data_IF_910203080687
#
_entry.id   IF_910203080687
#
_cell.length_a   1.000
_cell.length_b   1.000
_cell.length_c   1.000
_cell.angle_alpha   90.00
_cell.angle_beta   90.00
_cell.angle_gamma   90.00
#
_symmetry.space_group_name_H-M   'P 1'
#
loop_
_entity.id
_entity.type
_entity.pdbx_description
1 polymer ?
#
# COMPACT_ATOMS: atom_id res chain seq x y z
N UNK A 1 -14.06 16.10 -35.78
CA UNK A 1 -14.23 15.29 -34.61
C UNK A 1 -14.02 15.80 -33.28
N UNK A 2 -14.83 14.65 -32.15
CA UNK A 2 -14.90 15.31 -30.97
C UNK A 2 -14.14 15.15 -30.25
N UNK A 3 -13.72 15.54 -29.58
CA UNK A 3 -12.68 14.78 -28.28
C UNK A 3 -12.91 14.31 -27.50
N UNK A 4 -12.43 12.76 -27.25
CA UNK A 4 -13.13 11.81 -26.08
C UNK A 4 -12.82 12.61 -24.80
N UNK A 5 -13.80 12.91 -23.65
CA UNK A 5 -13.28 13.45 -22.81
C UNK A 5 -13.88 12.60 -22.06
N UNK A 6 -13.16 11.60 -20.70
CA UNK A 6 -13.09 11.02 -19.67
C UNK A 6 -12.56 11.70 -18.18
N UNK A 7 -13.38 12.30 -17.35
CA UNK A 7 -13.57 12.68 -15.85
C UNK A 7 -13.89 11.42 -14.81
N UNK A 8 -12.79 11.70 -14.26
CA UNK A 8 -13.01 9.96 -12.73
C UNK A 8 -13.09 11.12 -11.36
N UNK A 9 -13.43 11.13 -10.61
CA UNK A 9 -13.02 11.31 -9.41
C UNK A 9 -12.85 10.41 -8.01
N UNK A 10 -11.81 11.36 -6.97
CA UNK A 10 -11.59 10.66 -6.09
C UNK A 10 -11.86 11.59 -4.76
N UNK A 11 -12.14 11.02 -4.10
CA UNK A 11 -12.81 12.11 -2.85
C UNK A 11 -11.50 11.64 -1.70
N UNK A 12 -11.21 12.45 -1.10
CA UNK A 12 -9.64 12.67 -0.09
C UNK A 12 -10.33 13.25 1.29
N UNK A 13 -10.78 11.94 2.35
CA UNK A 13 -11.27 12.78 3.61
C UNK A 13 -10.25 12.53 4.79
N UNK A 14 -10.31 13.01 5.74
CA UNK A 14 -9.65 12.78 7.38
C UNK A 14 -9.26 13.65 7.89
N UNK A 15 -8.97 14.00 8.95
CA UNK A 15 -8.58 14.57 10.04
C UNK A 15 -7.49 15.73 9.20
N UNK A 16 -7.63 17.35 9.77
CA UNK A 16 -6.22 17.72 9.68
C UNK A 16 -4.88 16.89 9.88
N UNK A 17 -4.00 17.84 8.83
CA UNK A 17 -2.90 17.30 9.07
C UNK A 17 -2.36 15.54 8.91
N UNK A 18 -3.19 14.90 8.84
CA UNK A 18 -3.19 13.18 8.47
C UNK A 18 -2.43 12.98 7.29
N UNK A 19 -2.23 14.20 6.28
CA UNK A 19 -0.96 14.12 5.10
C UNK A 19 -1.79 13.88 4.27
N UNK A 20 -3.17 14.31 3.52
CA UNK A 20 -4.09 14.10 2.73
C UNK A 20 -3.45 14.70 1.46
N UNK A 21 -2.96 15.70 1.24
CA UNK A 21 -3.05 16.56 0.02
C UNK A 21 -1.28 15.97 -0.04
N UNK A 22 -0.15 15.71 0.62
CA UNK A 22 0.66 15.43 0.90
C UNK A 22 0.79 13.57 -0.40
N UNK A 23 -0.57 12.71 0.22
CA UNK A 23 -0.52 11.39 -0.35
C UNK A 23 -1.08 11.92 -1.91
N UNK A 24 -2.00 12.85 -2.00
CA UNK A 24 -2.39 13.21 -3.51
C UNK A 24 -1.04 13.23 -4.51
N UNK A 25 -0.25 14.39 -4.14
CA UNK A 25 1.35 14.89 -4.54
C UNK A 25 1.54 13.63 -5.04
N UNK A 26 2.31 12.59 -4.12
CA UNK A 26 2.83 11.14 -3.97
C UNK A 26 1.92 10.12 -4.90
N UNK A 27 0.98 10.20 -5.16
CA UNK A 27 -0.16 9.22 -6.13
C UNK A 27 0.18 9.99 -7.54
N UNK A 28 0.19 11.45 -7.69
CA UNK A 28 0.10 11.78 -8.89
C UNK A 28 1.83 12.15 -9.76
N UNK A 29 2.81 11.88 -8.24
CA UNK A 29 4.25 11.92 -8.53
C UNK A 29 4.53 13.74 -8.97
N UNK A 30 3.18 14.59 -8.97
CA UNK A 30 3.64 16.18 -8.66
C UNK A 30 2.98 16.99 -7.48
N UNK A 31 3.65 17.97 -7.37
CA UNK A 31 2.82 18.87 -6.85
C UNK A 31 1.39 19.47 -7.76
N UNK A 32 0.48 18.89 -6.94
CA UNK A 32 -1.04 19.44 -7.28
C UNK A 32 -1.15 20.31 -6.68
N UNK A 33 -1.49 19.34 -5.12
CA UNK A 33 -2.19 19.99 -3.68
C UNK A 33 -0.42 20.84 -3.51
N UNK A 34 -0.96 21.95 -2.65
CA UNK A 34 -0.48 23.02 -1.88
C UNK A 34 -0.13 22.62 -0.32
N UNK A 35 0.85 21.81 0.13
CA UNK A 35 1.37 21.03 1.22
C UNK A 35 1.75 22.19 1.83
N UNK A 36 1.18 22.89 2.60
CA UNK A 36 1.54 24.16 3.50
C UNK A 36 2.00 23.69 4.85
N UNK A 37 2.93 23.68 5.65
CA UNK A 37 4.06 23.10 6.64
C UNK A 37 3.31 24.44 8.09
N UNK A 38 2.71 24.80 7.95
CA UNK A 38 2.35 25.93 8.83
C UNK A 38 1.20 25.62 9.87
N UNK A 39 1.14 25.79 11.16
CA UNK A 39 -0.22 25.60 12.10
C UNK A 39 -1.09 25.74 11.83
N UNK A 40 -1.74 27.10 10.95
CA UNK A 40 -3.05 27.26 10.58
C UNK A 40 -3.76 25.95 9.32
N UNK A 41 -4.92 25.45 9.72
CA UNK A 41 -5.52 24.08 8.80
C UNK A 41 -5.45 24.65 7.46
N UNK A 42 -4.51 23.81 6.38
CA UNK A 42 -4.51 24.34 5.33
C UNK A 42 -5.69 24.28 4.13
N UNK A 43 -6.74 24.02 4.35
CA UNK A 43 -7.88 23.37 4.09
C UNK A 43 -9.06 23.97 4.26
N UNK A 44 -9.75 24.89 4.35
CA UNK A 44 -10.79 25.73 5.07
C UNK A 44 -12.11 25.35 4.00
N UNK A 45 -11.80 25.13 2.83
CA UNK A 45 -12.76 24.70 1.70
C UNK A 45 -12.21 23.38 1.09
N UNK A 46 -13.32 22.98 0.57
CA UNK A 46 -13.26 21.61 -0.36
C UNK A 46 -12.15 22.07 -1.83
N UNK A 47 -11.21 21.76 -1.94
CA UNK A 47 -10.12 21.67 -2.94
C UNK A 47 -10.62 20.89 -4.12
N UNK A 48 -10.63 21.12 -5.18
CA UNK A 48 -10.72 20.51 -6.40
C UNK A 48 -9.21 20.51 -7.17
N UNK A 49 -8.45 19.03 -7.21
CA UNK A 49 -7.22 19.20 -7.68
C UNK A 49 -6.81 18.42 -9.05
N UNK A 50 -6.91 18.64 -10.34
CA UNK A 50 -7.26 17.90 -11.47
C UNK A 50 -5.72 17.06 -12.05
N UNK A 51 -5.52 16.25 -12.03
CA UNK A 51 -4.78 15.33 -12.83
C UNK A 51 -5.14 15.40 -14.36
N UNK A 52 -4.58 15.95 -15.48
CA UNK A 52 -4.57 15.92 -17.01
C UNK A 52 -3.93 14.98 -17.38
N UNK A 53 -4.54 13.97 -18.39
CA UNK A 53 -3.20 13.08 -18.88
C UNK A 53 -3.88 13.03 -20.68
N UNK A 54 -2.88 13.56 -21.84
CA UNK A 54 -3.79 13.13 -22.50
C UNK A 54 -2.48 12.04 -23.65
N UNK A 55 -4.40 11.39 -23.79
CA UNK A 55 -3.42 9.97 -24.72
C UNK A 55 -4.21 9.73 -26.17
N UNK A 56 -3.18 10.58 -26.84
CA UNK A 56 -3.63 9.94 -28.57
C UNK A 56 -4.84 11.62 -28.64
N UNK A 57 -6.15 11.24 -29.20
CA UNK A 57 -7.37 11.96 -29.14
C UNK A 57 -8.09 11.92 -27.59
N UNK A 58 -8.09 11.52 -26.99
CA UNK A 58 -8.67 11.10 -25.44
C UNK A 58 -7.80 12.12 -24.76
N UNK A 59 -8.53 12.82 -23.99
CA UNK A 59 -8.26 13.33 -22.89
C UNK A 59 -8.78 12.76 -21.49
N UNK A 60 -8.16 12.40 -20.44
CA UNK A 60 -8.13 11.84 -19.47
C UNK A 60 -7.96 13.06 -18.10
N UNK A 61 -9.16 13.41 -17.15
CA UNK A 61 -9.15 14.26 -16.15
C UNK A 61 -9.69 12.95 -14.55
N UNK A 62 -8.55 13.45 -14.02
CA UNK A 62 -8.78 12.82 -12.68
C UNK A 62 -8.78 13.81 -11.48
N UNK A 63 -10.28 14.29 -10.87
CA UNK A 63 -10.41 15.04 -9.72
C UNK A 63 -9.93 14.52 -8.97
N UNK A 64 -9.06 15.22 -7.87
CA UNK A 64 -9.12 15.17 -6.19
C UNK A 64 -9.25 16.00 -5.69
N UNK A 65 -10.78 15.32 -5.02
CA UNK A 65 -11.76 16.20 -3.80
C UNK A 65 -11.07 16.49 -2.91
N UNK A 66 -10.09 17.02 -2.16
CA UNK A 66 -9.15 16.76 -0.75
C UNK A 66 -10.46 18.03 -0.14
N UNK A 67 -10.71 17.33 1.09
CA UNK A 67 -12.06 17.92 1.74
C UNK A 67 -11.09 18.76 2.77
N UNK A 68 -12.26 19.60 3.67
CA UNK A 68 -11.14 20.12 4.86
C UNK A 68 -11.13 19.03 5.41
N UNK A 69 -9.72 19.60 6.63
CA UNK A 69 -9.98 18.58 8.01
C UNK A 69 -10.41 18.55 8.56
N UNK A 70 -11.67 17.95 8.81
CA UNK A 70 -12.75 17.70 9.52
C UNK A 70 -12.40 17.63 11.38
N UNK A 71 -11.64 18.76 11.55
CA UNK A 71 -11.37 19.23 13.57
C UNK A 71 -12.60 19.70 13.62
N UNK A 72 -14.09 20.32 13.21
CA UNK A 72 -15.02 20.69 13.60
C UNK A 72 -16.71 20.08 12.90
N UNK A 73 -16.48 18.70 13.40
CA UNK A 73 -17.73 17.37 13.05
C UNK A 73 -18.85 18.38 14.36
N UNK A 74 -19.48 18.80 13.87
CA UNK A 74 -20.97 18.88 14.68
C UNK A 74 -21.28 18.19 13.79
N UNK A 75 -22.26 16.82 14.46
CA UNK A 75 -22.96 15.56 14.19
C UNK A 75 -23.91 15.88 12.52
N UNK A 76 -24.50 16.91 12.51
CA UNK A 76 -25.31 17.26 11.71
C UNK A 76 -25.12 17.58 10.07
N UNK A 77 -23.88 18.27 10.23
CA UNK A 77 -23.37 19.01 8.94
C UNK A 77 -22.37 17.67 8.09
N UNK A 78 -21.72 17.21 8.92
CA UNK A 78 -20.69 16.02 8.05
C UNK A 78 -21.03 15.09 7.45
N UNK A 79 -22.27 14.00 7.99
CA UNK A 79 -22.83 13.39 7.11
C UNK A 79 -23.70 14.21 5.45
N UNK A 80 -24.33 15.29 5.91
CA UNK A 80 -25.41 15.82 5.03
C UNK A 80 -24.82 16.36 3.88
N UNK A 81 -23.17 17.26 4.22
CA UNK A 81 -22.31 17.40 3.39
C UNK A 81 -21.21 16.82 2.74
N UNK A 82 -20.91 15.39 3.05
CA UNK A 82 -20.19 14.20 2.66
C UNK A 82 -21.48 13.82 1.83
N UNK A 83 -22.36 13.68 1.82
CA UNK A 83 -23.35 12.55 1.29
C UNK A 83 -23.71 13.81 -0.01
N UNK A 84 -23.74 15.24 0.43
CA UNK A 84 -24.17 16.00 -1.14
C UNK A 84 -22.91 15.91 -1.68
N UNK A 85 -21.72 15.58 -1.53
CA UNK A 85 -20.50 15.80 -2.06
C UNK A 85 -19.85 14.39 -2.95
N UNK A 86 -20.54 13.07 -2.03
CA UNK A 86 -20.77 12.28 -2.74
C UNK A 86 -22.00 12.13 -4.27
N UNK A 87 -22.67 12.53 -4.05
CA UNK A 87 -23.91 12.57 -5.42
C UNK A 87 -23.13 13.68 -6.18
N UNK A 88 -22.73 14.79 -5.79
CA UNK A 88 -21.95 15.54 -6.48
C UNK A 88 -21.41 15.08 -7.54
N UNK A 89 -20.08 14.19 -6.80
CA UNK A 89 -19.07 13.86 -7.35
C UNK A 89 -18.57 12.79 -8.33
N UNK A 90 -20.02 12.14 -7.46
CA UNK A 90 -19.28 10.24 -7.86
C UNK A 90 -18.07 9.79 -8.06
N UNK A 91 -17.41 9.77 -6.50
CA UNK A 91 -16.58 9.13 -6.85
C UNK A 91 -16.48 7.61 -7.22
N UNK A 92 -15.13 7.50 -8.23
CA UNK A 92 -14.94 5.80 -8.39
C UNK A 92 -14.14 5.16 -6.84
N UNK A 93 -13.64 5.85 -5.59
CA UNK A 93 -12.57 5.57 -5.08
C UNK A 93 -12.93 6.82 -3.28
N UNK A 94 -12.87 6.70 -2.32
CA UNK A 94 -13.52 7.60 -1.27
C UNK A 94 -11.72 6.80 -0.61
N UNK A 95 -10.82 7.43 -0.19
CA UNK A 95 -9.43 7.64 0.57
C UNK A 95 -9.52 8.20 1.77
N UNK A 96 -10.25 7.56 2.64
CA UNK A 96 -9.95 8.04 4.33
C UNK A 96 -8.32 8.19 4.77
N UNK A 97 -8.10 9.21 4.83
CA UNK A 97 -6.53 8.84 5.74
C UNK A 97 -7.00 9.64 7.52
N UNK A 98 -6.15 8.54 7.79
CA UNK A 98 -5.96 8.87 9.28
C UNK A 98 -4.14 8.72 9.61
N UNK A 99 -3.95 9.26 10.80
CA UNK A 99 -2.40 9.29 11.02
C UNK A 99 -2.15 9.06 12.76
N UNK A 100 -1.12 8.10 12.84
CA UNK A 100 -0.57 8.39 14.23
C UNK A 100 -0.39 9.74 14.56
N UNK A 101 -1.77 9.90 16.20
CA UNK A 101 -1.76 11.31 17.21
C UNK A 101 -2.84 12.03 16.39
N UNK A 102 -3.62 11.52 14.89
CA UNK A 102 -5.03 12.56 14.52
C UNK A 102 -6.23 11.92 15.46
N UNK A 103 -7.34 12.72 15.26
CA UNK A 103 -8.23 12.26 15.87
C UNK A 103 -9.33 12.08 14.93
N UNK A 104 -9.85 10.73 14.56
CA UNK A 104 -11.05 10.80 13.97
C UNK A 104 -12.31 9.95 15.25
N UNK A 105 -13.58 10.35 14.83
CA UNK A 105 -14.73 9.95 15.16
C UNK A 105 -15.37 8.37 14.11
N UNK A 106 -14.84 7.93 14.69
CA UNK A 106 -15.44 6.28 14.31
C UNK A 106 -16.57 6.38 14.08
N UNK A 107 -17.50 6.86 14.53
CA UNK A 107 -19.16 6.97 13.82
C UNK A 107 -19.31 7.14 12.44
N UNK A 108 -18.21 8.56 12.37
CA UNK A 108 -18.48 8.91 10.99
C UNK A 108 -17.63 8.52 10.11
N UNK A 109 -16.54 7.64 10.55
CA UNK A 109 -16.22 7.14 9.62
C UNK A 109 -16.81 5.84 9.17
N UNK A 110 -17.65 5.06 10.19
CA UNK A 110 -18.29 3.98 10.24
C UNK A 110 -19.78 4.12 9.13
N UNK A 111 -19.62 5.37 9.26
CA UNK A 111 -20.51 5.91 8.18
C UNK A 111 -20.90 6.33 6.60
N UNK A 112 -19.42 7.23 7.02
CA UNK A 112 -18.98 7.11 5.52
C UNK A 112 -18.75 6.05 4.72
N UNK A 113 -18.76 4.51 5.08
CA UNK A 113 -17.76 3.18 4.67
C UNK A 113 -19.39 2.71 4.81
N UNK A 114 -20.10 2.85 5.08
CA UNK A 114 -21.28 2.34 4.92
C UNK A 114 -22.08 3.05 3.63
N UNK A 115 -21.69 4.69 3.38
CA UNK A 115 -22.59 5.66 2.60
C UNK A 115 -22.11 4.86 1.02
N UNK A 116 -20.59 4.57 1.61
CA UNK A 116 -19.70 3.95 -0.48
C UNK A 116 -20.30 2.51 0.06
N UNK A 117 -20.63 1.91 0.58
CA UNK A 117 -21.09 0.56 0.01
C UNK A 117 -22.54 0.75 -0.23
N UNK A 118 -23.38 1.66 0.29
CA UNK A 118 -24.43 1.61 -0.48
C UNK A 118 -24.57 2.20 -1.88
N UNK A 119 -23.33 3.09 -2.12
CA UNK A 119 -23.27 4.00 -3.71
C UNK A 119 -22.14 2.99 -4.30
N UNK A 120 -21.90 2.22 -3.96
CA UNK A 120 -21.13 1.09 -5.00
C UNK A 120 -19.32 1.84 -5.21
N UNK A 121 -19.32 2.56 -4.38
CA UNK A 121 -18.24 3.41 -4.11
C UNK A 121 -16.90 2.15 -3.51
N UNK A 122 -15.79 2.62 -3.82
CA UNK A 122 -14.47 1.79 -3.50
C UNK A 122 -13.63 2.85 -2.39
N UNK A 123 -13.57 1.78 -1.00
CA UNK A 123 -13.19 2.46 0.14
C UNK A 123 -11.56 2.38 0.56
N UNK A 124 -11.00 2.91 0.65
CA UNK A 124 -9.38 2.78 0.81
C UNK A 124 -9.31 3.73 2.34
N UNK A 125 -9.15 2.77 3.55
CA UNK A 125 -9.01 3.14 4.84
C UNK A 125 -7.11 3.19 5.08
N UNK A 126 -6.71 4.58 5.04
CA UNK A 126 -5.15 4.82 4.71
C UNK A 126 -4.93 5.20 5.65
N UNK A 127 -3.98 4.56 6.65
CA UNK A 127 -3.15 4.80 7.88
C UNK A 127 -1.59 5.49 7.41
N UNK A 128 -1.82 7.30 7.36
CA UNK A 128 -0.96 7.95 6.64
C UNK A 128 0.39 8.07 7.24
N UNK A 129 1.64 8.58 7.24
CA UNK A 129 2.86 8.56 8.03
C UNK A 129 3.10 7.37 9.07
N UNK A 130 3.11 6.36 8.18
CA UNK A 130 3.37 4.88 9.14
C UNK A 130 4.62 5.05 9.43
N UNK A 131 5.36 5.59 9.56
CA UNK A 131 6.66 5.59 10.38
C UNK A 131 6.77 6.35 11.54
N UNK A 132 5.52 6.96 11.71
CA UNK A 132 5.50 7.93 13.01
C UNK A 132 4.40 7.75 13.91
N UNK A 133 5.17 7.60 15.31
CA UNK A 133 3.94 7.16 16.67
C UNK A 133 4.11 5.83 16.48
N UNK A 134 4.01 5.53 17.55
CA UNK A 134 3.97 3.86 18.11
C UNK A 134 2.32 3.06 17.89
N UNK A 135 1.29 4.13 17.77
CA UNK A 135 -0.21 3.71 17.17
C UNK A 135 -0.43 2.97 15.51
N UNK A 136 0.39 3.24 15.31
CA UNK A 136 -0.18 3.08 13.29
C UNK A 136 -1.22 1.36 13.61
N UNK A 137 -0.21 0.54 14.32
CA UNK A 137 -1.42 -0.76 14.46
C UNK A 137 -2.63 -0.45 14.65
N UNK A 138 -3.06 0.72 16.13
CA UNK A 138 -4.04 0.64 16.56
C UNK A 138 -5.12 1.39 15.52
N UNK A 139 -4.77 2.23 14.56
CA UNK A 139 -5.32 2.79 13.50
C UNK A 139 -5.79 1.54 12.42
N UNK A 140 -4.85 0.67 12.39
CA UNK A 140 -4.91 -0.31 10.94
C UNK A 140 -6.08 -1.48 11.78
N UNK A 141 -5.98 -1.65 12.91
CA UNK A 141 -6.75 -2.71 13.31
C UNK A 141 -8.73 -2.29 13.81
N UNK A 142 -8.74 -0.41 13.83
CA UNK A 142 -9.92 0.02 14.19
C UNK A 142 -10.28 0.40 12.93
N UNK A 143 -9.75 0.56 11.58
CA UNK A 143 -10.21 0.37 10.17
C UNK A 143 -11.03 -0.80 10.06
N UNK A 144 -10.21 -1.77 10.25
CA UNK A 144 -10.55 -3.23 10.35
C UNK A 144 -11.45 -3.71 10.82
N UNK A 145 -11.76 -3.36 12.31
CA UNK A 145 -13.26 -3.58 13.06
C UNK A 145 -13.92 -2.54 12.44
N UNK A 146 -13.95 -1.74 11.30
CA UNK A 146 -14.99 -0.57 11.52
C UNK A 146 -15.92 -1.29 9.95
N UNK A 147 -14.79 -1.59 8.97
CA UNK A 147 -15.10 -2.91 8.18
C UNK A 147 -16.04 -4.29 7.92
N UNK A 148 -15.34 -4.77 9.44
CA UNK A 148 -16.05 -6.15 10.02
C UNK A 148 -17.13 -5.81 10.22
N UNK A 149 -17.79 -4.55 10.82
CA UNK A 149 -19.07 -3.71 11.14
C UNK A 149 -20.31 -3.46 9.73
N UNK A 150 -19.18 -2.82 9.33
CA UNK A 150 -20.36 -2.64 8.08
C UNK A 150 -20.17 -4.34 6.62
N UNK A 151 -19.38 -4.75 6.49
CA UNK A 151 -19.20 -5.94 5.67
C UNK A 151 -19.15 -7.13 6.70
N UNK A 152 -19.96 -7.88 7.69
CA UNK A 152 -19.81 -8.65 8.13
C UNK A 152 -19.25 -10.31 7.52
N UNK A 153 -19.77 -10.02 6.38
CA UNK A 153 -20.35 -11.60 5.42
C UNK A 153 -18.60 -11.44 4.54
N UNK A 154 -17.82 -10.45 4.98
CA UNK A 154 -16.39 -10.49 4.15
C UNK A 154 -15.57 -10.91 4.44
N UNK A 155 -14.37 -12.19 4.16
CA UNK A 155 -13.15 -12.53 4.71
C UNK A 155 -12.27 -11.83 4.09
N UNK A 156 -11.44 -11.21 5.22
CA UNK A 156 -10.75 -9.99 4.73
C UNK A 156 -9.08 -10.99 4.24
N UNK A 157 -8.32 -10.81 3.29
CA UNK A 157 -6.97 -11.40 2.92
C UNK A 157 -5.97 -10.34 3.21
N UNK A 158 -4.38 -10.60 3.14
CA UNK A 158 -3.58 -9.66 3.29
C UNK A 158 -2.41 -10.44 1.99
N UNK A 159 -2.28 -9.29 1.55
CA UNK A 159 -1.00 -9.17 0.63
C UNK A 159 -0.34 -7.38 0.94
N UNK A 160 1.07 -7.82 0.68
CA UNK A 160 1.92 -6.83 0.36
C UNK A 160 1.88 -5.65 1.42
N UNK A 161 1.28 -5.70 2.40
CA UNK A 161 0.80 -5.25 3.81
C UNK A 161 -0.59 -4.48 3.40
N UNK A 162 -1.41 -4.82 2.53
CA UNK A 162 -2.62 -4.18 2.22
C UNK A 162 -3.42 -5.38 2.65
N UNK A 163 -4.70 -5.15 3.58
CA UNK A 163 -5.30 -5.54 3.76
C UNK A 163 -7.35 -5.44 2.86
N UNK A 164 -7.24 -6.34 2.41
CA UNK A 164 -8.26 -6.31 1.41
C UNK A 164 -9.84 -6.86 1.72
N UNK A 165 -10.24 -6.40 1.43
CA UNK A 165 -12.26 -6.66 1.64
C UNK A 165 -12.78 -6.50 0.50
N UNK A 166 -12.48 -7.83 -0.04
CA UNK A 166 -12.89 -8.32 -1.91
C UNK A 166 -12.60 -6.67 -2.46
N UNK A 167 -13.52 -6.68 -3.23
CA UNK A 167 -13.94 -5.24 -4.00
C UNK A 167 -14.39 -3.98 -3.86
N UNK A 168 -14.85 -4.32 -2.80
CA UNK A 168 -15.57 -3.35 -1.54
C UNK A 168 -14.56 -2.05 -0.98
N UNK A 169 -13.22 -2.19 -0.07
CA UNK A 169 -12.09 -1.68 0.30
C UNK A 169 -11.37 -2.44 0.43
N UNK A 170 -10.11 -1.54 1.27
CA UNK A 170 -9.03 -1.71 1.39
C UNK A 170 -8.33 -1.33 2.88
N UNK A 171 -7.39 -2.13 3.69
CA UNK A 171 -6.78 -0.88 4.71
C UNK A 171 -5.22 -1.48 4.18
N UNK A 172 -4.78 -0.28 4.20
CA UNK A 172 -3.07 -0.21 4.36
C UNK A 172 -2.43 1.17 4.97
N UNK A 173 -1.04 0.76 5.05
CA UNK A 173 0.10 1.99 5.34
C UNK A 173 0.55 3.01 4.46
N UNK A 174 0.77 4.00 4.34
CA UNK A 174 1.66 4.74 3.72
C UNK A 174 2.49 5.70 3.82
N UNK A 175 3.63 5.98 4.22
CA UNK A 175 4.27 7.37 3.82
C UNK A 175 4.73 8.16 2.33
N UNK A 176 4.46 9.16 2.53
CA UNK A 176 4.12 9.65 1.25
C UNK A 176 5.39 10.49 1.05
N UNK A 177 5.77 11.37 2.11
CA UNK A 177 7.62 11.99 1.88
C UNK A 177 8.48 10.63 2.95
N UNK A 178 9.53 11.30 2.46
CA UNK A 178 10.71 11.12 3.60
C UNK A 178 10.04 10.94 5.38
N UNK A 179 10.79 9.76 5.87
CA UNK A 179 10.36 10.46 7.31
C UNK A 179 12.03 10.42 7.68
N UNK A 180 12.08 11.63 9.03
CA UNK A 180 13.27 11.57 9.70
C UNK A 180 12.70 11.62 10.95
N UNK A 181 13.27 11.21 11.53
CA UNK A 181 13.50 11.42 13.30
C UNK A 181 14.80 11.81 13.67
N UNK A 182 14.87 13.00 13.91
CA UNK A 182 16.53 13.46 14.14
C UNK A 182 16.94 13.04 15.77
N UNK A 183 16.13 12.38 16.35
CA UNK A 183 15.97 12.28 18.04
C UNK A 183 17.25 11.08 17.89
N UNK A 184 16.52 9.95 17.46
CA UNK A 184 17.14 8.81 16.95
C UNK A 184 18.21 8.69 15.54
N UNK A 185 18.44 9.55 14.72
CA UNK A 185 19.37 9.31 13.47
C UNK A 185 18.48 8.62 12.41
N UNK A 186 16.99 8.19 12.90
CA UNK A 186 16.52 7.28 11.37
C UNK A 186 15.62 8.10 10.15
N UNK A 187 16.21 7.66 9.20
CA UNK A 187 15.69 8.43 8.07
C UNK A 187 15.02 6.84 7.40
N UNK A 188 13.74 7.58 6.74
CA UNK A 188 13.05 6.00 6.17
C UNK A 188 12.47 7.08 5.18
N UNK A 189 12.57 6.31 3.58
CA UNK A 189 11.81 6.73 2.34
C UNK A 189 11.17 6.66 2.17
N UNK A 190 10.25 7.46 1.49
CA UNK A 190 8.60 7.15 0.94
C UNK A 190 8.46 5.44 0.65
N UNK A 191 6.91 4.95 1.19
CA UNK A 191 6.77 3.53 1.10
C UNK A 191 5.25 3.69 1.34
N UNK A 192 4.60 2.37 0.40
CA UNK A 192 3.26 2.01 0.65
C UNK A 192 2.57 2.78 -0.73
N UNK A 193 3.10 4.15 -1.31
CA UNK A 193 2.37 4.41 -2.45
C UNK A 193 1.77 4.25 -3.28
N UNK A 194 3.10 3.07 -4.20
CA UNK A 194 2.66 2.00 -5.09
C UNK A 194 1.99 1.08 -4.65
N UNK A 195 1.86 0.15 -3.66
CA UNK A 195 1.28 -0.54 -2.94
C UNK A 195 -0.10 -0.33 -3.18
N UNK A 196 -0.62 0.82 -1.86
CA UNK A 196 -2.07 1.95 -2.56
C UNK A 196 -2.60 2.01 -3.70
N UNK A 197 -1.43 2.57 -4.75
CA UNK A 197 -1.99 2.26 -6.11
C UNK A 197 -2.66 1.28 -7.08
N UNK A 198 -1.56 0.16 -7.03
CA UNK A 198 -1.96 -1.11 -7.09
C UNK A 198 -3.29 -1.79 -6.52
N UNK A 199 -2.74 -1.50 -5.26
CA UNK A 199 -4.31 -2.32 -4.68
C UNK A 199 -5.62 -1.59 -4.85
N UNK A 200 -5.75 -0.48 -5.27
CA UNK A 200 -6.99 0.18 -5.27
C UNK A 200 -6.99 -0.47 -7.21
N UNK A 201 -6.21 -0.39 -8.25
CA UNK A 201 -6.50 -0.87 -9.54
C UNK A 201 -7.11 -2.47 -9.18
N UNK A 202 -6.63 -3.17 -8.06
CA UNK A 202 -7.03 -4.13 -8.09
C UNK A 202 -8.01 -4.65 -7.43
N UNK A 203 -8.86 -3.90 -6.98
CA UNK A 203 -10.09 -4.03 -6.39
C UNK A 203 -11.36 -3.45 -7.32
N UNK A 204 -11.24 -2.25 -8.32
CA UNK A 204 -11.59 -1.70 -9.42
C UNK A 204 -12.20 -2.55 -10.57
N UNK A 205 -13.68 -2.16 -10.67
CA UNK A 205 -14.29 -3.03 -12.29
C UNK A 205 -12.87 -2.53 -13.22
N UNK A 206 -12.67 -3.09 -14.59
CA UNK A 206 -11.94 -3.09 -15.53
C UNK A 206 -12.32 -1.78 -15.84
N UNK A 207 -13.27 -1.09 -16.27
CA UNK A 207 -13.30 0.09 -16.83
C UNK A 207 -12.43 1.38 -15.71
N UNK A 208 -13.28 1.07 -14.34
CA UNK A 208 -12.42 1.95 -13.67
C UNK A 208 -11.14 1.81 -13.04
N UNK A 209 -10.70 0.59 -13.63
CA UNK A 209 -9.15 0.27 -12.79
C UNK A 209 -8.66 1.30 -14.05
N UNK A 210 -8.68 0.63 -15.03
CA UNK A 210 -8.16 2.02 -16.53
C UNK A 210 -7.95 3.08 -16.30
N UNK A 211 -9.62 3.57 -15.55
CA UNK A 211 -9.51 4.92 -15.49
C UNK A 211 -8.71 5.33 -14.44
N UNK A 212 -8.60 4.50 -12.93
CA UNK A 212 -7.51 4.83 -11.82
C UNK A 212 -6.22 4.61 -12.71
N UNK A 213 -5.41 3.84 -13.59
CA UNK A 213 -4.07 3.65 -13.71
C UNK A 213 -4.43 4.67 -14.89
N UNK A 214 -4.72 5.62 -15.39
CA UNK A 214 -4.35 6.81 -16.20
C UNK A 214 -4.15 7.56 -14.97
N UNK A 215 -4.29 8.03 -14.07
CA UNK A 215 -4.44 9.10 -12.99
C UNK A 215 -3.18 8.70 -12.64
N UNK A 216 -2.16 7.70 -12.92
CA UNK A 216 -0.83 7.51 -12.60
C UNK A 216 0.00 7.36 -13.75
N UNK A 217 -0.37 7.82 -14.49
CA UNK A 217 0.39 7.09 -16.04
C UNK A 217 1.55 7.99 -16.16
N UNK A 218 1.54 9.30 -15.52
CA UNK A 218 2.92 9.63 -15.62
C UNK A 218 3.92 9.76 -14.22
N UNK A 219 3.20 8.49 -13.39
CA UNK A 219 4.42 7.72 -12.34
C UNK A 219 5.10 7.05 -12.76
N UNK A 220 6.21 7.12 -13.53
CA UNK A 220 7.08 5.87 -13.71
C UNK A 220 7.84 4.99 -12.87
N UNK A 221 7.64 5.63 -11.62
CA UNK A 221 8.57 4.79 -10.36
C UNK A 221 7.86 3.54 -10.11
N UNK A 222 5.84 4.00 -10.58
CA UNK A 222 5.06 2.94 -10.04
C UNK A 222 5.24 2.13 -10.88
N UNK A 223 5.23 2.62 -11.94
CA UNK A 223 5.07 1.47 -13.40
C UNK A 223 6.49 0.53 -13.97
N UNK A 224 7.45 0.94 -13.07
CA UNK A 224 8.47 0.19 -13.36
C UNK A 224 8.32 -0.61 -12.08
N UNK A 225 8.14 -0.32 -10.53
CA UNK A 225 7.82 -1.07 -9.39
C UNK A 225 6.80 -1.98 -9.40
N UNK A 226 5.85 -1.71 -10.40
CA UNK A 226 4.78 -2.90 -10.18
C UNK A 226 4.37 -3.49 -11.38
N UNK A 227 5.52 -2.97 -12.15
CA UNK A 227 5.19 -3.68 -13.85
C UNK A 227 4.89 -5.27 -13.54
N UNK A 228 5.66 -6.45 -13.11
CA UNK A 228 5.05 -7.46 -12.81
C UNK A 228 3.78 -8.07 -12.48
N UNK A 229 3.47 -7.25 -11.06
CA UNK A 229 2.12 -7.20 -10.80
C UNK A 229 1.31 -6.78 -11.83
N UNK A 230 1.28 -5.73 -12.53
CA UNK A 230 0.26 -4.93 -13.57
C UNK A 230 0.09 -5.51 -14.73
N UNK A 231 1.34 -6.58 -15.38
CA UNK A 231 0.71 -7.73 -16.38
C UNK A 231 0.55 -8.34 -15.84
N UNK A 232 0.63 -9.07 -14.52
CA UNK A 232 -0.76 -10.26 -14.40
C UNK A 232 -2.54 -9.86 -13.69
N UNK A 233 -2.22 -8.57 -13.51
CA UNK A 233 -3.70 -7.83 -13.06
C UNK A 233 -4.63 -7.77 -14.58
N UNK A 234 -3.70 -6.97 -15.10
CA UNK A 234 -4.23 -6.54 -17.02
C UNK A 234 -4.22 -7.57 -18.20
N UNK A 235 -3.46 -8.74 -17.38
CA UNK A 235 -3.48 -10.10 -18.54
C UNK A 235 -2.36 -9.83 -19.58
N UNK A 236 -1.21 -9.28 -19.53
CA UNK A 236 -0.63 -9.11 -20.48
C UNK A 236 0.78 -9.53 -20.45
N UNK A 237 1.13 -10.34 -21.47
CA UNK A 237 2.61 -10.65 -21.01
C UNK A 237 3.79 -9.66 -20.83
N UNK A 238 4.25 -10.39 -19.78
CA UNK A 238 5.53 -8.79 -19.64
C UNK A 238 6.37 -8.31 -20.30
N UNK A 239 6.89 -9.32 -21.77
CA UNK A 239 7.83 -8.59 -22.61
C UNK A 239 6.82 -7.50 -23.95
N UNK A 240 5.62 -7.64 -23.95
CA UNK A 240 4.62 -6.65 -24.56
C UNK A 240 4.44 -5.70 -23.48
N UNK A 241 4.40 -5.82 -22.18
CA UNK A 241 4.34 -4.78 -21.13
C UNK A 241 5.48 -3.62 -21.21
N UNK A 242 6.73 -4.63 -21.30
CA UNK A 242 7.94 -3.90 -21.15
C UNK A 242 7.79 -2.95 -22.70
N UNK A 243 7.96 -3.64 -23.46
CA UNK A 243 7.99 -3.10 -24.74
C UNK A 243 6.99 -1.76 -25.29
N UNK A 244 6.16 -1.87 -24.48
CA UNK A 244 4.44 -1.33 -24.73
C UNK A 244 5.02 0.17 -23.89
N UNK A 245 5.55 0.23 -22.40
CA UNK A 245 6.28 0.56 -21.60
C UNK A 245 7.49 1.60 -22.18
N UNK A 246 8.38 1.05 -22.51
CA UNK A 246 9.40 1.77 -23.46
C UNK A 246 9.59 2.51 -24.45
N UNK A 247 8.02 1.96 -25.31
CA UNK A 247 8.28 2.93 -26.57
C UNK A 247 7.12 3.87 -26.81
N UNK A 248 6.78 3.76 -25.85
CA UNK A 248 4.82 4.92 -25.69
C UNK A 248 4.85 5.71 -24.56
N UNK A 249 4.98 7.27 -24.50
CA UNK A 249 4.35 7.91 -23.30
C UNK A 249 3.17 7.58 -23.29
N UNK A 250 2.39 7.09 -23.74
CA UNK A 250 1.02 6.82 -23.91
C UNK A 250 0.26 5.23 -24.10
N UNK A 251 1.15 4.33 -23.27
CA UNK A 251 1.13 2.73 -23.12
C UNK A 251 -0.92 2.19 -23.36
N UNK A 252 -1.52 3.21 -22.12
CA UNK A 252 -2.63 3.15 -21.63
C UNK A 252 -3.66 3.09 -23.40
N UNK A 253 -3.59 3.36 -24.11
CA UNK A 253 -4.44 3.40 -25.34
C UNK A 253 -4.30 2.17 -26.01
N UNK A 254 -3.23 1.72 -25.62
CA UNK A 254 -2.80 -0.06 -27.01
C UNK A 254 -3.67 -0.99 -25.97
N UNK A 255 -3.51 -0.84 -24.65
CA UNK A 255 -3.75 -1.88 -24.02
C UNK A 255 -5.73 -1.48 -24.19
N UNK A 256 -6.34 -0.36 -24.24
CA UNK A 256 -7.66 -0.01 -24.39
C UNK A 256 -8.31 -0.01 -25.65
N UNK A 257 -7.26 0.14 -26.63
CA UNK A 257 -8.11 0.29 -28.01
C UNK A 257 -8.09 -0.99 -29.25
N UNK A 258 -6.98 -1.55 -28.77
CA UNK A 258 -6.78 -3.36 -29.28
C UNK A 258 -8.00 -3.79 -28.99
N UNK A 259 -9.16 -3.62 -30.20
CA UNK A 259 -10.40 -4.81 -29.66
C UNK A 259 -10.17 -5.99 -30.56
N UNK A 260 -8.88 -5.61 -30.96
CA UNK A 260 -8.43 -7.45 -31.47
C UNK A 260 -7.93 -8.31 -30.43
N UNK A 261 -7.18 -7.66 -29.25
CA UNK A 261 -7.44 -8.62 -28.42
C UNK A 261 -8.80 -9.19 -28.00
N UNK A 262 -8.75 -10.97 -28.08
CA UNK A 262 -10.05 -11.41 -28.07
C UNK A 262 -9.93 -12.04 -26.63
N UNK A 263 -10.52 -11.46 -25.73
CA UNK A 263 -10.07 -11.71 -24.39
C UNK A 263 -11.63 -13.05 -24.34
N UNK A 264 -11.31 -14.43 -24.12
CA UNK A 264 -12.10 -15.24 -23.52
C UNK A 264 -12.92 -14.85 -22.71
N UNK A 265 -14.26 -14.48 -22.80
CA UNK A 265 -14.74 -13.89 -21.56
C UNK A 265 -15.13 -15.20 -20.35
N UNK A 266 -14.83 -16.11 -20.77
CA UNK A 266 -14.90 -17.58 -19.57
C UNK A 266 -13.32 -17.46 -18.67
N UNK A 267 -12.42 -16.47 -18.88
CA UNK A 267 -11.58 -16.74 -17.99
C UNK A 267 -11.72 -15.50 -16.41
N UNK A 268 -12.52 -15.35 -16.55
CA UNK A 268 -13.28 -14.61 -15.20
C UNK A 268 -14.27 -15.73 -15.16
N UNK A 269 -13.80 -16.38 -14.10
CA UNK A 269 -14.87 -17.34 -13.18
C UNK A 269 -16.08 -16.44 -12.69
N UNK A 270 -17.29 -16.89 -13.29
CA UNK A 270 -18.78 -15.83 -13.08
C UNK A 270 -19.20 -16.55 -11.86
N UNK A 271 -18.82 -15.40 -10.76
CA UNK A 271 -19.32 -15.89 -9.31
C UNK A 271 -20.78 -15.49 -9.64
N UNK A 272 -21.68 -16.35 -9.22
CA UNK A 272 -23.05 -16.43 -9.02
C UNK A 272 -23.48 -15.48 -9.25
N UNK A 273 -24.39 -14.52 -10.00
CA UNK A 273 -24.90 -13.33 -9.52
C UNK A 273 -26.78 -13.64 -9.05
N UNK A 274 -26.75 -14.07 -7.78
CA UNK A 274 -27.27 -14.35 -7.29
C UNK A 274 -27.83 -13.72 -5.90
N UNK A 275 -27.82 -12.93 -5.56
CA UNK A 275 -28.16 -12.25 -3.92
C UNK A 275 -29.40 -10.94 -5.03
N UNK A 276 -30.07 -10.93 -4.67
CA UNK A 276 -31.32 -9.93 -4.72
C UNK A 276 -31.35 -10.09 -3.23
N UNK A 277 -31.15 -8.72 -2.39
CA UNK A 277 -31.30 -8.36 -1.19
C UNK A 277 -32.77 -7.94 -0.96
N UNK A 278 -33.57 -8.49 -0.57
CA UNK A 278 -34.53 -7.69 0.22
C UNK A 278 -34.41 -6.56 1.10
N UNK A 279 -34.56 -5.15 1.12
CA UNK A 279 -35.03 -4.54 1.81
C UNK A 279 -35.96 -4.91 2.99
N UNK A 280 -34.64 -5.29 4.11
CA UNK A 280 -35.75 -4.99 5.32
C UNK A 280 -34.60 -4.39 6.23
N UNK A 281 -34.31 -2.94 5.99
CA UNK A 281 -33.35 -2.33 7.58
C UNK A 281 -34.11 -2.43 8.99
N UNK A 282 -33.62 -3.84 9.89
CA UNK A 282 -34.20 -3.59 11.02
C UNK A 282 -32.79 -2.72 11.74
N UNK A 283 -33.36 -1.68 12.38
CA UNK A 283 -32.95 -0.58 13.74
C UNK A 283 -31.78 -1.90 14.16
N UNK A 284 -29.95 -1.41 14.05
CA UNK A 284 -29.40 -1.37 14.84
C UNK A 284 -29.37 -0.38 16.67
N UNK A 285 -29.76 -0.83 17.45
CA UNK A 285 -29.53 -0.31 18.58
C UNK A 285 -27.83 0.16 18.81
N UNK A 286 -28.42 1.12 19.13
CA UNK A 286 -26.85 2.16 19.58
C UNK A 286 -26.14 1.56 20.62
N UNK A 287 -25.28 1.08 20.84
CA UNK A 287 -23.76 0.78 21.64
C UNK A 287 -23.22 2.72 21.86
N UNK A 288 -23.53 3.30 22.53
CA UNK A 288 -23.25 4.37 22.95
C UNK A 288 -22.56 4.20 24.01
N UNK A 289 -20.29 4.67 23.20
CA UNK A 289 -19.74 5.22 24.26
C UNK A 289 -19.36 6.64 23.18
N UNK A 290 -19.37 7.65 23.70
CA UNK A 290 -19.28 8.55 23.62
C UNK A 290 -17.97 9.43 23.59
N UNK A 291 -17.02 8.51 23.84
CA UNK A 291 -15.42 8.87 24.32
C UNK A 291 -14.52 9.18 23.55
N UNK A 292 -13.60 10.00 23.11
CA UNK A 292 -12.66 10.29 22.78
C UNK A 292 -11.48 9.40 22.87
N UNK A 293 -11.36 8.15 21.84
CA UNK A 293 -9.93 7.42 22.64
C UNK A 293 -8.30 7.97 22.40
N UNK A 294 -8.33 8.63 23.71
CA UNK A 294 -6.77 8.62 24.00
C UNK A 294 -5.62 7.45 23.89
N UNK A 295 -4.89 7.98 23.20
CA UNK A 295 -3.48 7.11 23.15
C UNK A 295 -1.96 7.50 24.21
N UNK A 296 -2.16 7.38 25.52
CA UNK A 296 -0.89 7.28 26.08
C UNK A 296 -0.25 6.02 26.26
N UNK A 297 1.26 5.70 26.27
CA UNK A 297 1.80 5.07 25.63
C UNK A 297 2.78 4.53 27.55
N UNK A 298 2.76 2.96 27.22
CA UNK A 298 3.79 2.02 28.37
C UNK A 298 4.85 1.80 27.33
N UNK A 299 6.09 2.16 28.25
CA UNK A 299 7.66 1.37 27.73
C UNK A 299 7.88 0.12 28.23
N UNK A 300 8.24 -0.72 27.01
CA UNK A 300 8.77 -2.30 27.67
C UNK A 300 10.08 -1.86 27.15
N UNK A 301 11.30 -2.29 28.25
CA UNK A 301 12.44 -2.63 27.64
C UNK A 301 12.85 -4.15 26.97
N UNK A 302 13.73 -4.25 26.33
CA UNK A 302 14.56 -5.37 25.64
C UNK A 302 15.58 -5.89 25.72
N UNK A 303 15.56 -7.42 26.18
CA UNK A 303 16.69 -7.84 26.93
C UNK A 303 17.97 -7.94 26.34
N UNK A 304 18.68 -8.27 27.14
CA UNK A 304 20.76 -8.04 26.55
C UNK A 304 21.29 -9.23 26.59
N UNK A 305 20.20 -10.44 25.65
CA UNK A 305 20.99 -11.85 25.49
C UNK A 305 21.28 -12.56 24.90
N UNK A 306 22.26 -12.21 23.89
CA UNK A 306 22.37 -12.72 22.34
C UNK A 306 24.03 -12.94 22.23
N UNK A 307 24.26 -14.48 22.31
CA UNK A 307 25.36 -13.87 22.61
C UNK A 307 26.61 -14.46 21.12
N UNK A 308 26.14 -15.12 20.44
CA UNK A 308 26.41 -15.38 18.96
C UNK A 308 25.30 -14.94 17.80
N UNK A 309 25.00 -14.37 16.70
CA UNK A 309 24.73 -14.56 15.31
C UNK A 309 24.69 -15.35 14.17
N UNK A 310 24.26 -16.26 13.93
CA UNK A 310 24.36 -16.82 12.69
C UNK A 310 23.65 -16.20 11.50
N UNK A 311 24.38 -16.33 10.64
CA UNK A 311 23.78 -15.78 9.21
C UNK A 311 23.98 -17.01 8.01
N UNK A 312 22.09 -17.43 7.76
CA UNK A 312 21.59 -18.64 6.56
C UNK A 312 22.05 -17.35 5.56
N UNK A 313 22.67 -17.51 4.11
CA UNK A 313 22.58 -17.66 3.19
C UNK A 313 21.98 -18.43 2.47
N UNK A 314 21.20 -18.42 1.37
CA UNK A 314 20.51 -19.62 0.11
C UNK A 314 20.66 -18.79 -0.66
N UNK A 315 21.96 -19.59 -1.87
CA UNK A 315 22.36 -19.14 -3.56
C UNK A 315 22.16 -20.22 -4.25
N UNK A 316 21.51 -19.49 -5.54
CA UNK A 316 21.48 -20.82 -6.71
C UNK A 316 22.66 -20.92 -7.59
N UNK A 317 24.10 -20.32 -7.33
CA UNK A 317 25.06 -19.66 -8.00
C UNK A 317 26.35 -19.76 -7.63
N UNK A 318 27.24 -21.00 -8.18
CA UNK A 318 28.70 -20.50 -7.16
C UNK A 318 29.49 -19.99 -7.27
N UNK A 319 29.32 -18.90 -7.93
CA UNK A 319 30.49 -18.03 -8.47
C UNK A 319 30.35 -16.73 -7.49
N UNK A 320 28.42 -16.52 -7.31
CA UNK A 320 27.91 -15.77 -5.72
C UNK A 320 28.56 -16.11 -4.71
N UNK A 321 29.00 -17.54 -4.20
CA UNK A 321 29.17 -18.04 -3.05
C UNK A 321 30.52 -17.47 -2.66
N UNK A 322 31.41 -17.81 -3.80
CA UNK A 322 32.64 -17.13 -3.61
C UNK A 322 32.43 -15.72 -2.98
N UNK A 323 31.71 -14.86 -3.88
CA UNK A 323 31.85 -13.01 -4.14
C UNK A 323 31.36 -12.75 -2.42
N UNK A 324 30.13 -13.89 -1.79
CA UNK A 324 30.26 -13.50 -0.25
C UNK A 324 30.93 -14.27 0.42
N UNK A 325 31.39 -15.10 0.35
CA UNK A 325 32.78 -15.27 1.26
C UNK A 325 33.52 -14.24 1.18
N UNK A 326 34.16 -13.80 0.51
CA UNK A 326 35.42 -12.72 0.41
C UNK A 326 34.39 -11.66 1.06
N UNK A 327 33.30 -11.18 0.90
CA UNK A 327 32.20 -9.70 1.32
C UNK A 327 32.67 -10.08 2.85
N UNK A 328 31.87 -11.44 3.63
CA UNK A 328 31.64 -11.70 4.76
C UNK A 328 33.62 -11.71 5.58
N UNK A 329 34.20 -12.12 4.93
CA UNK A 329 35.99 -11.90 5.18
C UNK A 329 36.31 -10.77 5.42
N UNK A 330 36.03 -9.80 4.64
CA UNK A 330 36.50 -8.69 4.76
C UNK A 330 35.57 -7.30 5.95
N UNK A 331 34.62 -8.29 6.15
CA UNK A 331 33.52 -7.69 7.25
C UNK A 331 33.66 -8.02 8.53
N UNK A 332 34.93 -9.13 8.88
CA UNK A 332 35.56 -9.88 10.04
C UNK A 332 34.56 -10.68 11.09
N UNK A 333 33.69 -11.29 9.51
CA UNK A 333 33.57 -13.24 9.55
C UNK A 333 34.62 -14.02 10.11
N UNK A 334 34.66 -14.39 11.60
CA UNK A 334 35.39 -15.45 12.01
C UNK A 334 35.84 -17.02 11.46
N UNK A 335 34.36 -16.91 11.26
CA UNK A 335 34.35 -18.35 10.80
C UNK A 335 33.17 -18.32 9.84
N UNK A 336 33.47 -19.09 8.42
CA UNK A 336 32.52 -19.33 7.76
C UNK A 336 32.26 -20.95 7.43
N UNK A 337 30.87 -21.30 7.00
CA UNK A 337 31.20 -22.38 6.64
C UNK A 337 29.96 -22.68 4.99
N UNK A 338 30.40 -23.55 3.87
CA UNK A 338 29.62 -23.65 3.24
C UNK A 338 28.99 -25.01 2.39
N UNK A 339 28.00 -25.03 2.75
CA UNK A 339 27.10 -26.55 2.55
C UNK A 339 26.27 -26.46 0.74
N UNK A 340 26.54 -27.18 0.45
CA UNK A 340 25.67 -26.99 -0.46
C UNK A 340 24.94 -28.76 -0.74
N UNK A 341 23.45 -28.42 -0.80
CA UNK A 341 22.65 -29.64 -1.11
C UNK A 341 22.13 -29.38 -2.10
N UNK A 342 22.36 -31.07 -2.94
CA UNK A 342 21.58 -31.19 -4.30
C UNK A 342 20.41 -32.11 -4.09
N UNK A 343 19.10 -31.11 -3.88
CA UNK A 343 17.88 -31.25 -3.88
C UNK A 343 16.78 -30.78 -5.49
N UNK A 344 16.43 -32.06 -5.49
CA UNK A 344 15.16 -31.79 -6.83
C UNK A 344 15.67 -30.72 -7.96
N UNK A 345 17.15 -31.28 -8.64
CA UNK A 345 17.97 -31.14 -9.41
C UNK A 345 17.94 -29.73 -9.70
N UNK A 346 18.62 -28.80 -8.61
CA UNK A 346 18.94 -27.58 -8.31
C UNK A 346 19.51 -27.59 -7.13
N UNK A 347 21.13 -27.20 -7.87
CA UNK A 347 22.27 -27.49 -6.34
C UNK A 347 21.70 -25.59 -5.63
N UNK A 348 21.55 -25.87 -4.10
CA UNK A 348 21.31 -24.91 -3.56
C UNK A 348 22.88 -25.03 -2.83
N UNK A 349 23.13 -23.16 -2.63
CA UNK A 349 23.88 -23.16 -1.90
C UNK A 349 23.77 -22.85 -0.47
N UNK A 350 24.71 -22.56 0.93
CA UNK A 350 23.88 -22.90 1.99
C UNK A 350 25.14 -21.89 2.99
N UNK A 351 25.99 -20.45 3.09
CA UNK A 351 26.65 -19.98 3.62
C UNK A 351 26.24 -20.11 5.26
N UNK A 352 27.36 -19.97 6.06
CA UNK A 352 26.78 -19.89 7.42
C UNK A 352 28.29 -19.06 7.87
N UNK A 353 28.03 -18.06 8.67
CA UNK A 353 29.21 -16.93 9.30
C UNK A 353 28.82 -16.53 10.57
N UNK A 354 29.79 -16.37 11.41
CA UNK A 354 29.88 -16.37 13.01
C UNK A 354 30.84 -15.04 12.64
N UNK A 355 30.26 -13.86 13.65
CA UNK A 355 31.35 -12.37 13.73
C UNK A 355 31.09 -12.56 15.29
N UNK A 356 32.39 -12.24 15.79
CA UNK A 356 33.24 -11.47 17.18
C UNK A 356 32.47 -10.55 18.05
N UNK A 357 31.59 -9.61 16.92
CA UNK A 357 31.28 -8.46 18.27
C UNK A 357 30.47 -8.22 17.17
N UNK A 358 29.29 -7.00 18.05
CA UNK A 358 27.81 -6.19 17.83
C UNK A 358 28.28 -5.70 16.99
N UNK A 359 28.90 -4.61 16.75
CA UNK A 359 29.92 -3.40 15.42
C UNK A 359 29.83 -3.90 14.37
N UNK A 360 29.52 -4.84 13.72
CA UNK A 360 29.35 -6.04 12.71
C UNK A 360 28.41 -5.63 11.76
N UNK A 361 27.09 -5.40 13.00
CA UNK A 361 25.50 -5.74 12.58
C UNK A 361 25.02 -4.79 11.45
N UNK A 362 25.66 -3.54 11.76
CA UNK A 362 25.94 -2.40 10.19
C UNK A 362 26.42 -3.17 9.16
N UNK A 363 27.06 -3.29 9.01
CA UNK A 363 27.85 -3.84 7.88
C UNK A 363 27.14 -5.15 7.42
N UNK A 364 26.83 -6.05 8.29
CA UNK A 364 25.64 -7.13 8.02
C UNK A 364 24.23 -6.20 7.15
N UNK A 365 24.10 -5.25 7.68
CA UNK A 365 22.90 -5.08 6.76
C UNK A 365 23.34 -4.30 5.73
N UNK A 366 24.46 -3.74 5.47
CA UNK A 366 24.56 -2.82 4.56
C UNK A 366 24.76 -4.22 3.29
N UNK A 367 25.51 -5.41 3.53
CA UNK A 367 25.45 -6.64 3.11
C UNK A 367 24.29 -6.94 2.54
N UNK A 368 22.92 -7.08 3.57
CA UNK A 368 21.64 -7.16 3.50
C UNK A 368 20.89 -6.38 2.03
N UNK A 369 21.39 -5.14 1.81
CA UNK A 369 20.90 -3.70 0.95
C UNK A 369 21.38 -4.02 -0.53
N UNK A 370 22.65 -4.61 -0.53
CA UNK A 370 23.45 -5.31 -1.66
C UNK A 370 23.18 -6.68 -2.30
N UNK A 371 22.79 -7.21 -1.43
CA UNK A 371 22.40 -8.47 -1.98
C UNK A 371 20.62 -8.66 -1.88
N UNK A 372 20.00 -7.77 -1.97
CA UNK A 372 18.72 -7.74 -1.68
C UNK A 372 18.30 -7.04 -3.10
N UNK A 373 19.18 -6.29 -4.10
CA UNK A 373 19.38 -5.97 -4.85
C UNK A 373 19.36 -7.41 -6.18
N UNK A 374 20.09 -8.64 -5.41
CA UNK A 374 19.96 -9.59 -6.86
C UNK A 374 18.99 -10.51 -5.63
N UNK A 375 18.59 -11.23 -6.71
CA UNK A 375 17.81 -13.32 -6.76
C UNK A 375 18.67 -13.87 -5.61
N UNK A 376 18.79 -13.10 -4.38
CA UNK A 376 19.19 -14.19 -3.34
C UNK A 376 17.74 -13.96 -2.26
N UNK A 377 17.91 -15.34 -1.10
CA UNK A 377 17.22 -15.14 -0.65
C UNK A 377 17.96 -15.49 1.22
N UNK A 378 17.81 -14.59 1.72
CA UNK A 378 18.89 -14.51 3.27
C UNK A 378 18.09 -14.84 3.93
N UNK A 379 18.40 -15.27 5.39
CA UNK A 379 17.77 -15.28 6.71
C UNK A 379 18.59 -14.99 7.95
N UNK A 380 18.24 -14.60 8.79
CA UNK A 380 18.82 -14.56 9.76
C UNK A 380 18.33 -14.96 11.12
N UNK A 381 19.38 -16.12 11.37
CA UNK A 381 18.76 -17.02 12.01
C UNK A 381 19.48 -17.67 13.87
N UNK A 382 19.04 -17.03 14.47
CA UNK A 382 18.97 -17.36 15.96
C UNK A 382 19.85 -18.56 16.71
N UNK A 383 21.00 -18.61 17.57
CA UNK A 383 21.52 -19.78 17.96
C UNK A 383 20.62 -21.08 18.31
N UNK A 384 19.28 -20.72 18.48
CA UNK A 384 18.09 -21.57 18.49
C UNK A 384 17.57 -22.30 17.69
N UNK A 385 17.90 -21.99 16.12
CA UNK A 385 17.50 -22.55 15.20
C UNK A 385 18.40 -23.60 14.77
N UNK A 386 19.21 -23.53 14.93
CA UNK A 386 20.73 -24.47 14.21
C UNK A 386 20.62 -25.75 14.64
N UNK A 387 20.77 -25.74 16.14
CA UNK A 387 20.70 -27.04 16.88
C UNK A 387 19.05 -28.07 16.49
N UNK A 388 18.56 -27.28 16.31
CA UNK A 388 16.88 -27.97 16.10
C UNK A 388 16.79 -28.77 14.49
N UNK A 389 17.71 -28.58 13.49
CA UNK A 389 17.59 -28.90 12.02
C UNK A 389 18.62 -30.13 11.93
N UNK A 390 19.64 -30.54 12.81
CA UNK A 390 20.60 -31.80 12.84
C UNK A 390 20.18 -32.99 13.15
N UNK A 391 18.48 -33.47 13.32
CA UNK A 391 17.96 -34.65 13.53
C UNK A 391 17.10 -34.98 12.39
N UNK A 392 16.49 -33.81 11.20
CA UNK A 392 15.60 -33.76 10.23
C UNK A 392 16.32 -33.71 9.09
N UNK A 393 17.52 -33.73 8.21
CA UNK A 393 17.66 -33.64 6.94
C UNK A 393 18.70 -34.32 6.53
#
# INVERSE_FOLDING_TARGET
MGENYNISNILICGSPRVGKSSLINAICRKELSKSNTSLNSSTKNIQKYSARTVVGHITHETNFWDTPGIESWNENDVRSYMASLIEETHPLCMIYCASPGSFAVLDHVTWMISECHRKNIFCALVCTNMWAGRNRQNIVNEFCKLLNIVHPQIKSSEEDGIIYYDRVALVTMVNSTQHVDEDFGVTKPPSGVNELIFGIAKCLERDFMFAWLRTVSENKSFWTTMSSKLCNLIKVPYEKFNNLFERVENFLDLLIGDSEFNYDENTFLPLDPKMSIDHNAQSISRIATNEPIFYDAEIIEIPSSLKSKQLLFTLNSQDMVAQINNALIQLGATKIKNRVSDETNQSKFFITAEFQDDKNLKAIYDIWQVISQTEVNCTIVDDSFADSKNDIL
#
